data_IF_649936522103
#
_entry.id   IF_649936522103
#
_cell.length_a   1.000
_cell.length_b   1.000
_cell.length_c   1.000
_cell.angle_alpha   90.00
_cell.angle_beta   90.00
_cell.angle_gamma   90.00
#
_symmetry.space_group_name_H-M   'P 1'
#
loop_
_entity.id
_entity.type
_entity.pdbx_description
1 polymer ?
#
# COMPACT_ATOMS: atom_id res chain seq x y z
N UNK A 1 -61.97 67.80 -2.83
CA UNK A 1 -60.99 67.19 -2.18
C UNK A 1 -60.91 66.16 -2.91
N UNK A 2 -59.31 65.88 -3.26
CA UNK A 2 -58.67 65.20 -4.20
C UNK A 2 -57.32 64.21 -2.72
N UNK A 3 -57.56 63.11 -2.77
CA UNK A 3 -56.57 62.39 -1.69
C UNK A 3 -56.14 61.31 -2.86
N UNK A 4 -54.46 62.24 -3.28
CA UNK A 4 -53.76 61.37 -3.84
C UNK A 4 -52.88 60.25 -3.21
N UNK A 5 -53.22 58.90 -3.38
CA UNK A 5 -52.66 57.64 -3.15
C UNK A 5 -50.84 57.61 -3.67
N UNK A 6 -50.20 57.94 -2.63
CA UNK A 6 -49.04 57.47 -3.43
C UNK A 6 -48.81 56.08 -3.46
N UNK A 7 -48.43 55.33 -4.76
CA UNK A 7 -47.94 54.05 -4.73
C UNK A 7 -46.46 54.38 -4.16
N UNK A 8 -46.07 53.30 -3.36
CA UNK A 8 -44.42 53.36 -3.19
C UNK A 8 -43.72 52.46 -4.33
N UNK A 9 -43.02 52.85 -4.63
CA UNK A 9 -42.16 52.15 -5.82
C UNK A 9 -41.10 51.03 -4.94
N UNK A 10 -41.37 49.99 -4.85
CA UNK A 10 -40.77 48.94 -4.11
C UNK A 10 -39.35 49.55 -4.91
N UNK A 11 -38.45 48.96 -4.07
CA UNK A 11 -36.81 48.92 -4.16
C UNK A 11 -36.62 47.69 -4.65
N UNK A 12 -35.90 47.24 -6.29
CA UNK A 12 -35.19 45.93 -6.38
C UNK A 12 -34.88 45.60 -5.56
N UNK A 13 -35.04 44.37 -4.99
CA UNK A 13 -33.70 43.50 -3.52
C UNK A 13 -33.10 42.79 -4.77
N UNK A 14 -32.22 43.18 -4.80
CA UNK A 14 -31.17 42.73 -5.55
C UNK A 14 -30.74 41.24 -4.61
N UNK A 15 -30.97 40.39 -4.97
CA UNK A 15 -31.25 38.95 -4.76
C UNK A 15 -29.56 38.21 -5.23
N UNK A 16 -28.33 38.78 -5.19
CA UNK A 16 -27.39 38.69 -5.41
C UNK A 16 -27.23 36.64 -4.64
N UNK A 17 -27.10 35.69 -5.49
CA UNK A 17 -27.16 34.40 -5.27
C UNK A 17 -25.73 34.14 -4.10
N UNK A 18 -26.03 33.57 -2.94
CA UNK A 18 -25.17 33.54 -2.57
C UNK A 18 -24.41 32.45 -2.95
N UNK A 19 -23.14 32.84 -3.26
CA UNK A 19 -22.00 31.14 -3.48
C UNK A 19 -21.28 30.62 -3.11
N UNK A 20 -21.41 31.57 -1.73
CA UNK A 20 -20.81 30.61 -0.18
C UNK A 20 -20.61 29.13 -0.26
N UNK A 21 -22.04 28.63 0.01
CA UNK A 21 -22.46 27.61 0.20
C UNK A 21 -21.68 26.23 -1.14
N UNK A 22 -21.92 26.72 -2.35
CA UNK A 22 -21.39 26.04 -3.60
C UNK A 22 -19.78 26.32 -3.74
N UNK A 23 -19.08 26.93 -3.74
CA UNK A 23 -17.64 27.05 -3.52
C UNK A 23 -17.17 25.97 -2.03
N UNK A 24 -18.31 25.72 -1.05
CA UNK A 24 -18.06 25.35 0.31
C UNK A 24 -17.83 23.44 -0.02
N UNK A 25 -18.81 23.09 -1.09
CA UNK A 25 -19.27 21.32 -0.94
C UNK A 25 -18.17 21.14 -2.31
N UNK A 26 -18.23 22.09 -4.13
CA UNK A 26 -17.07 21.53 -4.39
C UNK A 26 -15.12 22.00 -3.74
N UNK A 27 -15.42 22.39 -2.80
CA UNK A 27 -13.65 22.40 -1.79
C UNK A 27 -13.87 21.35 -1.03
N UNK A 28 -14.68 20.53 -0.27
CA UNK A 28 -14.59 19.32 0.62
C UNK A 28 -14.62 18.66 -0.75
N UNK A 29 -15.91 18.16 -1.46
CA UNK A 29 -15.36 17.40 -2.80
C UNK A 29 -13.79 17.06 -3.32
N UNK A 30 -12.91 18.34 -3.11
CA UNK A 30 -12.06 18.20 -3.87
C UNK A 30 -10.99 17.50 -3.01
N UNK A 31 -10.92 18.20 -1.53
CA UNK A 31 -10.22 17.77 -0.42
C UNK A 31 -10.50 15.91 -0.48
N UNK A 32 -12.10 16.08 -0.52
CA UNK A 32 -11.94 14.38 -0.49
C UNK A 32 -11.89 13.21 -1.73
N UNK A 33 -11.38 13.64 -2.94
CA UNK A 33 -10.78 13.12 -3.77
C UNK A 33 -9.72 13.16 -3.71
N UNK A 34 -9.15 14.48 -3.04
CA UNK A 34 -7.28 14.04 -2.57
C UNK A 34 -7.29 12.82 -1.81
N UNK A 35 -7.83 13.03 -0.62
CA UNK A 35 -7.64 12.30 0.24
C UNK A 35 -7.89 10.94 0.21
N UNK A 36 -9.35 10.25 -1.03
CA UNK A 36 -9.34 9.25 -1.45
C UNK A 36 -8.06 8.62 -2.27
N UNK A 37 -7.62 10.05 -3.21
CA UNK A 37 -6.72 9.59 -3.93
C UNK A 37 -5.54 9.04 -3.41
N UNK A 38 -4.75 9.34 -1.85
CA UNK A 38 -3.75 8.67 -1.13
C UNK A 38 -3.74 7.69 -0.66
N UNK A 39 -5.28 7.08 -0.69
CA UNK A 39 -5.46 5.53 -0.13
C UNK A 39 -5.15 4.43 -1.06
N UNK A 40 -5.03 5.01 -2.50
CA UNK A 40 -5.55 4.13 -3.57
C UNK A 40 -3.55 4.04 -3.93
N UNK A 41 -2.91 4.62 -3.67
CA UNK A 41 -1.34 4.22 -3.80
C UNK A 41 -0.56 3.51 -3.51
N UNK A 42 -1.14 2.12 -3.74
CA UNK A 42 -0.52 1.14 -3.31
C UNK A 42 0.21 0.83 -4.97
N UNK A 43 1.43 1.65 -4.22
CA UNK A 43 2.92 1.79 -5.05
C UNK A 43 3.11 0.92 -5.88
N UNK A 44 2.61 0.10 -6.85
CA UNK A 44 3.40 -1.27 -8.17
C UNK A 44 4.14 -0.06 -8.31
N UNK A 45 5.68 -0.69 -7.38
CA UNK A 45 6.42 0.00 -8.32
C UNK A 45 6.66 -1.13 -9.40
N UNK A 46 6.73 -0.18 -10.92
CA UNK A 46 6.90 -1.17 -11.97
C UNK A 46 8.12 -1.58 -12.23
N UNK A 47 8.23 -3.41 -11.86
CA UNK A 47 9.40 -3.84 -11.75
C UNK A 47 9.78 -4.05 -13.50
N UNK A 48 10.49 -3.70 -13.73
CA UNK A 48 10.96 -3.42 -15.52
C UNK A 48 11.60 -4.69 -14.86
N UNK A 49 11.23 -6.11 -15.61
CA UNK A 49 11.15 -7.36 -15.82
C UNK A 49 11.97 -6.91 -16.84
N UNK A 50 13.08 -7.84 -16.34
CA UNK A 50 14.14 -8.02 -17.90
C UNK A 50 13.62 -8.77 -18.58
N UNK A 51 14.01 -7.81 -19.89
CA UNK A 51 13.27 -8.52 -21.63
C UNK A 51 13.95 -9.89 -21.32
N UNK A 52 13.54 -11.24 -21.70
CA UNK A 52 14.22 -12.61 -21.83
C UNK A 52 14.63 -11.87 -23.12
N UNK A 53 16.04 -12.50 -23.42
CA UNK A 53 16.59 -12.24 -24.39
C UNK A 53 16.66 -13.35 -25.54
N UNK A 54 15.70 -14.70 -24.98
CA UNK A 54 15.08 -15.95 -25.72
C UNK A 54 14.78 -15.77 -26.24
N UNK A 55 14.01 -16.14 -27.55
CA UNK A 55 12.28 -16.31 -27.58
C UNK A 55 11.45 -17.77 -27.93
N UNK A 56 12.23 -18.63 -26.77
CA UNK A 56 12.07 -19.73 -26.96
C UNK A 56 11.50 -19.96 -25.44
N UNK A 57 11.62 -19.13 -24.39
CA UNK A 57 11.26 -19.29 -23.46
C UNK A 57 9.84 -18.90 -23.23
N UNK A 58 8.75 -20.07 -22.97
CA UNK A 58 7.36 -19.53 -22.68
C UNK A 58 7.31 -18.98 -21.23
N UNK A 59 6.63 -18.05 -21.19
CA UNK A 59 6.47 -17.58 -19.54
C UNK A 59 6.05 -18.48 -18.71
N UNK A 60 6.67 -19.37 -18.03
CA UNK A 60 5.80 -20.27 -17.04
C UNK A 60 4.77 -19.45 -16.29
N UNK A 61 3.46 -19.65 -16.14
CA UNK A 61 2.46 -19.11 -15.67
C UNK A 61 2.69 -18.48 -14.18
N UNK A 62 2.99 -17.53 -13.49
CA UNK A 62 3.61 -16.80 -12.30
C UNK A 62 2.75 -17.67 -11.09
N UNK A 63 3.65 -18.22 -10.93
CA UNK A 63 2.67 -19.00 -9.56
C UNK A 63 2.11 -17.67 -8.38
N UNK A 64 1.04 -17.78 -8.11
CA UNK A 64 0.40 -17.05 -7.25
C UNK A 64 1.96 -16.34 -6.02
N UNK A 65 1.82 -14.92 -5.32
CA UNK A 65 2.94 -15.31 -4.39
C UNK A 65 2.07 -14.29 -3.65
N UNK A 66 2.42 -14.27 -2.59
CA UNK A 66 2.29 -14.00 -1.19
C UNK A 66 3.67 -12.75 -0.82
N UNK A 67 3.41 -11.84 -0.86
CA UNK A 67 4.25 -10.72 0.07
C UNK A 67 4.64 -10.26 1.18
N UNK A 68 4.94 -10.51 1.73
CA UNK A 68 5.46 -9.95 3.23
C UNK A 68 6.40 -8.95 3.33
N UNK A 69 6.64 -7.76 3.73
CA UNK A 69 7.31 -6.45 3.99
C UNK A 69 7.51 -6.12 5.08
N UNK A 70 9.11 -5.97 5.21
CA UNK A 70 9.81 -5.48 6.85
C UNK A 70 10.15 -3.83 6.33
N UNK A 71 9.14 -3.39 6.62
CA UNK A 71 9.63 -1.93 6.35
C UNK A 71 10.49 -1.26 7.13
N UNK A 72 11.52 -0.16 6.51
CA UNK A 72 12.96 0.02 7.55
C UNK A 72 12.25 1.88 7.90
N UNK A 73 12.65 2.62 9.07
CA UNK A 73 12.90 4.19 8.77
C UNK A 73 14.44 4.52 8.08
N UNK A 74 14.43 5.76 7.86
CA UNK A 74 15.76 6.35 7.32
C UNK A 74 17.04 5.39 7.92
N UNK A 75 17.03 4.73 9.26
CA UNK A 75 18.16 4.53 10.24
C UNK A 75 18.10 3.06 9.93
N UNK A 76 17.50 2.54 9.33
CA UNK A 76 17.75 1.02 8.75
C UNK A 76 16.77 0.16 10.42
N UNK A 77 15.62 0.88 10.89
CA UNK A 77 15.16 0.49 12.07
C UNK A 77 14.00 -0.18 11.25
N UNK A 78 13.87 -1.72 11.73
CA UNK A 78 12.46 -2.25 10.96
C UNK A 78 11.55 -1.68 11.87
N UNK A 79 9.97 -1.08 11.77
CA UNK A 79 9.08 -0.66 12.14
C UNK A 79 7.83 -1.71 12.18
N UNK A 80 8.24 -2.90 11.98
CA UNK A 80 6.85 -4.23 11.76
C UNK A 80 7.39 -5.15 10.92
N UNK A 81 6.18 -5.54 11.23
CA UNK A 81 6.30 -6.64 9.55
C UNK A 81 4.64 -6.35 8.95
N UNK A 82 4.79 -6.09 7.43
CA UNK A 82 3.54 -5.84 6.98
C UNK A 82 2.98 -6.97 5.98
N UNK A 83 1.66 -7.32 6.33
CA UNK A 83 1.02 -8.00 5.33
C UNK A 83 -0.15 -8.16 5.27
N UNK A 84 -0.88 -8.20 3.62
CA UNK A 84 -2.05 -7.80 3.19
C UNK A 84 -2.63 -6.04 3.95
N UNK A 85 -1.80 -5.00 3.98
CA UNK A 85 -1.90 -4.03 4.97
C UNK A 85 -2.67 -4.36 6.33
N UNK A 86 -2.22 -5.20 7.32
CA UNK A 86 -1.76 -5.84 8.47
C UNK A 86 -0.63 -5.47 8.91
N UNK A 87 -0.47 -5.02 10.22
CA UNK A 87 0.97 -4.50 10.51
C UNK A 87 1.35 -5.81 11.72
N UNK A 88 2.13 -6.43 12.03
CA UNK A 88 2.53 -7.46 12.66
C UNK A 88 3.94 -6.85 13.63
N UNK A 89 3.94 -6.66 15.09
CA UNK A 89 5.28 -6.40 15.48
C UNK A 89 6.13 -7.60 15.57
N UNK A 90 7.08 -6.96 15.72
CA UNK A 90 8.27 -8.32 15.77
C UNK A 90 9.19 -8.54 17.12
N UNK A 91 7.78 -9.05 17.62
CA UNK A 91 7.94 -10.30 19.26
C UNK A 91 7.61 -11.01 18.70
N UNK A 92 7.48 -12.24 19.88
CA UNK A 92 6.84 -13.54 19.76
C UNK A 92 5.30 -14.05 19.75
N UNK A 93 4.89 -12.61 19.86
CA UNK A 93 3.28 -12.78 19.57
C UNK A 93 3.18 -12.21 18.14
N UNK A 94 3.28 -10.98 17.87
CA UNK A 94 3.33 -10.72 16.70
C UNK A 94 3.71 -11.60 15.06
N UNK A 95 4.83 -12.44 15.84
CA UNK A 95 5.30 -13.39 14.41
C UNK A 95 4.75 -14.37 15.22
N UNK A 96 3.88 -15.16 16.08
CA UNK A 96 3.45 -16.53 16.25
C UNK A 96 1.50 -15.75 15.60
N UNK A 97 0.88 -15.11 15.37
CA UNK A 97 0.31 -14.10 14.95
C UNK A 97 0.52 -14.36 13.36
N UNK A 98 1.33 -13.65 13.16
CA UNK A 98 2.13 -13.46 11.30
C UNK A 98 1.95 -15.06 11.06
N UNK A 99 2.64 -15.84 11.56
CA UNK A 99 3.04 -17.52 11.25
C UNK A 99 1.65 -18.31 10.88
N UNK A 100 0.45 -17.85 11.79
CA UNK A 100 -1.00 -18.68 11.84
C UNK A 100 -1.92 -17.70 10.72
N UNK A 101 -1.58 -16.77 10.49
CA UNK A 101 -2.58 -16.28 9.45
C UNK A 101 -2.02 -16.49 8.32
N UNK A 102 -0.82 -16.51 7.87
CA UNK A 102 0.04 -17.29 6.91
C UNK A 102 -0.05 -18.81 6.66
N UNK A 103 -0.18 -19.54 7.27
CA UNK A 103 -0.61 -20.81 7.35
C UNK A 103 -1.77 -21.09 6.62
N UNK A 104 -2.91 -20.16 7.23
CA UNK A 104 -4.30 -20.28 6.78
C UNK A 104 -4.04 -20.24 5.30
N UNK A 105 -3.84 -19.45 4.69
CA UNK A 105 -3.08 -18.95 3.41
C UNK A 105 -2.45 -20.01 2.48
N UNK A 106 -1.64 -20.67 3.59
CA UNK A 106 -0.78 -21.38 2.26
C UNK A 106 -1.58 -22.23 2.47
N UNK A 107 -2.70 -22.97 3.36
CA UNK A 107 -3.26 -24.57 3.49
C UNK A 107 -4.55 -24.03 2.34
N UNK A 108 -5.03 -22.91 2.13
CA UNK A 108 -6.07 -22.37 0.80
C UNK A 108 -5.49 -22.80 -0.04
N UNK A 109 -4.09 -22.43 -0.69
CA UNK A 109 -3.50 -22.74 -1.67
C UNK A 109 -1.80 -23.00 -2.04
N UNK A 110 -1.71 -24.29 -1.89
CA UNK A 110 -0.57 -25.29 -2.04
C UNK A 110 0.69 -24.75 -2.48
N UNK A 111 -0.13 -23.94 -3.93
CA UNK A 111 0.98 -23.24 -4.71
C UNK A 111 1.79 -22.29 -4.50
N UNK A 112 1.14 -21.05 -4.01
CA UNK A 112 1.09 -20.22 -3.36
C UNK A 112 3.09 -19.80 -2.76
N UNK A 113 3.94 -18.98 -3.34
CA UNK A 113 5.06 -18.76 -2.84
C UNK A 113 5.05 -17.56 -2.18
N UNK A 114 5.97 -17.74 -1.39
CA UNK A 114 6.45 -16.57 -0.12
C UNK A 114 7.38 -15.90 -0.47
N UNK A 115 6.89 -14.71 -1.13
CA UNK A 115 8.20 -13.26 -1.29
C UNK A 115 8.32 -12.40 0.02
N UNK A 116 9.66 -12.64 0.66
CA UNK A 116 10.06 -11.28 2.07
C UNK A 116 10.79 -10.39 1.58
N UNK A 117 10.02 -8.95 1.54
CA UNK A 117 10.78 -8.28 1.32
C UNK A 117 11.35 -7.21 2.24
N UNK A 118 12.35 -7.02 2.34
CA UNK A 118 13.06 -6.00 3.50
C UNK A 118 14.14 -4.72 2.76
N UNK A 119 14.44 -3.57 3.63
CA UNK A 119 15.05 -2.95 3.62
C UNK A 119 16.80 -3.36 3.48
N UNK A 120 17.10 -3.35 2.94
CA UNK A 120 19.02 -3.50 2.58
C UNK A 120 19.37 -2.83 3.99
N UNK A 121 19.04 -1.81 4.92
CA UNK A 121 19.27 -0.87 5.90
C UNK A 121 19.08 -2.37 7.04
N UNK A 122 17.86 -3.13 6.85
CA UNK A 122 17.78 -3.70 8.36
C UNK A 122 18.85 -4.56 8.36
N UNK A 123 19.25 -4.67 9.88
CA UNK A 123 19.94 -6.29 10.16
C UNK A 123 19.68 -6.76 9.93
N UNK A 124 20.25 -8.11 9.66
CA UNK A 124 19.71 -9.66 9.46
C UNK A 124 19.46 -10.62 10.95
N UNK A 125 19.75 -9.81 11.72
CA UNK A 125 19.22 -10.21 13.15
C UNK A 125 17.72 -9.94 13.30
N UNK A 126 16.99 -9.05 12.67
CA UNK A 126 15.89 -8.56 12.65
C UNK A 126 14.96 -9.13 11.65
N UNK A 127 15.77 -9.28 10.81
CA UNK A 127 14.93 -10.67 9.41
C UNK A 127 14.80 -11.74 9.94
N UNK A 128 15.95 -12.70 10.46
CA UNK A 128 15.94 -13.76 10.96
C UNK A 128 14.71 -14.24 11.61
N UNK A 129 14.50 -13.75 12.94
CA UNK A 129 13.28 -13.86 13.43
C UNK A 129 11.69 -14.16 12.38
N UNK A 130 11.65 -13.24 11.59
CA UNK A 130 10.52 -13.25 10.41
C UNK A 130 10.62 -14.32 9.59
N UNK A 131 11.56 -14.49 8.85
CA UNK A 131 12.08 -16.05 8.37
C UNK A 131 11.85 -17.37 9.32
N UNK A 132 11.94 -17.37 10.19
CA UNK A 132 11.75 -18.22 11.17
C UNK A 132 10.09 -18.54 11.38
N UNK A 133 9.78 -17.15 11.77
CA UNK A 133 7.83 -17.23 11.71
C UNK A 133 7.49 -17.98 10.06
N UNK A 134 7.71 -17.42 9.16
CA UNK A 134 7.52 -18.20 7.70
C UNK A 134 7.71 -19.23 7.44
N UNK A 135 8.63 -19.83 8.32
CA UNK A 135 9.51 -21.31 8.31
C UNK A 135 8.18 -22.31 8.93
N UNK A 136 8.13 -21.32 10.04
CA UNK A 136 6.68 -22.38 10.82
C UNK A 136 5.41 -22.05 10.57
N UNK A 137 5.20 -20.63 9.78
CA UNK A 137 3.46 -20.70 8.65
C UNK A 137 3.71 -22.18 7.63
N UNK A 138 4.55 -22.06 7.11
CA UNK A 138 5.09 -23.35 5.84
C UNK A 138 4.63 -24.78 6.71
N UNK A 139 5.67 -25.15 7.99
CA UNK A 139 5.42 -26.63 8.78
C UNK A 139 3.69 -26.60 9.08
N UNK A 140 3.26 -25.59 9.51
CA UNK A 140 1.67 -25.52 10.11
C UNK A 140 0.64 -25.89 9.06
N UNK A 141 1.01 -25.39 7.92
CA UNK A 141 0.46 -25.52 6.53
C UNK A 141 0.91 -26.95 5.87
N UNK A 142 1.46 -27.72 6.66
CA UNK A 142 1.72 -29.50 6.15
C UNK A 142 3.15 -29.09 5.08
N UNK A 143 3.34 -28.64 4.74
CA UNK A 143 4.50 -28.38 3.85
C UNK A 143 5.78 -29.08 4.49
N UNK A 144 5.87 -30.69 3.81
CA UNK A 144 7.25 -31.19 4.52
C UNK A 144 8.42 -30.50 3.74
N UNK A 145 8.67 -30.40 2.68
CA UNK A 145 9.82 -29.89 1.69
C UNK A 145 10.39 -28.35 1.90
N UNK A 146 9.47 -27.38 3.20
CA UNK A 146 9.76 -26.40 3.49
C UNK A 146 8.85 -25.16 2.71
N UNK A 147 9.24 -24.16 3.34
CA UNK A 147 8.51 -23.36 2.34
C UNK A 147 9.90 -22.23 1.39
N UNK A 148 9.67 -22.30 0.15
CA UNK A 148 10.28 -21.83 -0.35
C UNK A 148 10.07 -19.72 -0.27
N UNK A 149 11.44 -19.22 0.37
CA UNK A 149 11.18 -17.91 0.81
C UNK A 149 12.42 -16.89 -0.08
N UNK A 150 11.60 -16.16 -0.80
CA UNK A 150 12.37 -15.56 -1.91
C UNK A 150 12.65 -14.12 -1.35
N UNK A 151 14.32 -14.09 -0.69
CA UNK A 151 14.16 -12.92 0.05
C UNK A 151 14.61 -11.68 -0.85
N UNK A 152 13.48 -10.92 -1.40
CA UNK A 152 13.78 -9.04 -1.95
C UNK A 152 14.50 -8.17 -1.52
N UNK A 153 16.13 -8.00 -1.87
CA UNK A 153 16.08 -6.61 -0.68
C UNK A 153 15.90 -5.10 -1.20
N UNK A 154 15.18 -4.09 -1.24
CA UNK A 154 14.35 -3.13 -1.72
C UNK A 154 16.09 -2.30 -1.78
N UNK A 155 16.56 -2.18 -2.78
CA UNK A 155 17.65 -0.70 -2.67
C UNK A 155 16.72 0.49 -3.59
N UNK A 156 16.82 1.40 -2.76
CA UNK A 156 15.89 2.18 -3.22
C UNK A 156 16.89 2.82 -4.49
N UNK A 157 16.86 3.30 -5.33
CA UNK A 157 17.18 4.41 -6.53
C UNK A 157 17.15 5.69 -5.92
N UNK A 158 17.91 5.93 -5.60
CA UNK A 158 18.14 7.28 -5.44
C UNK A 158 17.37 8.40 -6.77
N UNK A 159 16.46 9.13 -6.62
CA UNK A 159 16.07 9.68 -7.69
C UNK A 159 16.88 10.33 -8.53
N UNK A 160 17.23 9.92 -9.46
CA UNK A 160 18.13 10.29 -10.55
C UNK A 160 17.42 12.21 -10.69
N UNK A 161 17.72 13.19 -10.38
CA UNK A 161 17.48 14.49 -10.72
C UNK A 161 18.14 14.62 -11.80
N UNK A 162 17.32 14.37 -12.75
CA UNK A 162 17.77 14.91 -14.42
C UNK A 162 18.54 16.60 -14.54
N UNK A 163 19.99 16.75 -14.57
CA UNK A 163 20.30 17.81 -14.87
C UNK A 163 20.38 17.83 -16.06
N UNK A 164 19.34 19.32 -16.54
CA UNK A 164 19.43 19.88 -17.49
C UNK A 164 20.93 20.53 -18.32
N UNK A 165 21.26 20.07 -19.45
CA UNK A 165 22.00 20.90 -20.07
C UNK A 165 22.31 20.74 -21.72
#
# INVERSE_FOLDING_TARGET
MSVVSRLGVGRPVKTGANLTPMIDMTFLLVVFFILVSRITSVEQVPLQLPTPQDPASNPAPEAPRLVVNIPGDEYGTATGVVYDQQEFDIDEDGLDLLAGTIATRLEAMPELQVNLRADRRIPYETVAPVMDALATAGARAGRSEGLRVNLVVQTESPNGSGGDA
#
